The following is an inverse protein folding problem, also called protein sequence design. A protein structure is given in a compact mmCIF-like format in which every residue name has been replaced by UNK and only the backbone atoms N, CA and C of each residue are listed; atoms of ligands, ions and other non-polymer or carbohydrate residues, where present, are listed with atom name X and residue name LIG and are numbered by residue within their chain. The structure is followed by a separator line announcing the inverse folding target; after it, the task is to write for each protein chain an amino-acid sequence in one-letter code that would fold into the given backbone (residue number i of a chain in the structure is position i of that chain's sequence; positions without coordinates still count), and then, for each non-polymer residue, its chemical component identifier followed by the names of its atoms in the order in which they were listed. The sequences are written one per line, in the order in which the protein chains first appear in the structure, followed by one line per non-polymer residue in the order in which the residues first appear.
data_IF_287923190462
#
_entry.id   IF_287923190462
#
_cell.length_a   1.000
_cell.length_b   1.000
_cell.length_c   1.000
_cell.angle_alpha   90.00
_cell.angle_beta   90.00
_cell.angle_gamma   90.00
#
_symmetry.space_group_name_H-M   'P 1'
#
loop_
_entity.id
_entity.type
_entity.pdbx_description
1 polymer ?
#
# COMPACT_ATOMS: atom_id res chain seq x y z
N UNK A 1 12.09 -5.77 -20.50
CA UNK A 1 10.49 -7.30 -20.44
C UNK A 1 10.40 -7.95 -19.60
N UNK A 2 10.48 -7.98 -18.64
CA UNK A 2 9.89 -8.69 -17.24
C UNK A 2 8.58 -7.11 -16.65
N UNK A 3 9.56 -6.02 -16.21
CA UNK A 3 8.53 -4.35 -16.44
C UNK A 3 7.13 -4.50 -16.69
N UNK A 4 7.42 -4.85 -18.21
CA UNK A 4 6.35 -4.73 -19.08
C UNK A 4 5.22 -5.39 -18.55
N UNK A 5 5.71 -6.82 -18.59
CA UNK A 5 4.41 -8.06 -18.49
C UNK A 5 3.91 -7.63 -16.91
N UNK A 6 4.89 -7.23 -16.08
CA UNK A 6 4.02 -7.27 -14.40
C UNK A 6 3.13 -6.06 -14.69
N UNK A 7 3.35 -4.99 -15.28
CA UNK A 7 2.57 -3.78 -15.59
C UNK A 7 1.03 -4.34 -16.58
N UNK A 8 1.63 -5.00 -17.37
CA UNK A 8 0.14 -5.66 -18.24
C UNK A 8 -0.80 -6.92 -17.38
N UNK A 9 0.34 -7.75 -16.84
CA UNK A 9 -0.39 -8.72 -15.74
C UNK A 9 -1.31 -7.31 -14.58
N UNK A 10 -0.59 -6.21 -14.42
CA UNK A 10 -1.76 -5.48 -13.29
C UNK A 10 -2.51 -4.31 -14.02
N UNK A 11 -2.62 -4.37 -15.26
CA UNK A 11 -3.44 -3.59 -16.05
C UNK A 11 -4.48 -4.49 -16.19
N UNK A 12 -4.40 -6.22 -16.15
CA UNK A 12 -5.32 -7.18 -16.47
C UNK A 12 -6.10 -7.17 -15.37
N UNK A 13 -5.72 -7.51 -14.26
CA UNK A 13 -6.29 -8.16 -13.01
C UNK A 13 -6.92 -6.55 -12.65
N UNK A 14 -6.26 -5.37 -12.42
CA UNK A 14 -6.78 -3.92 -11.92
C UNK A 14 -8.37 -4.24 -13.07
N UNK A 15 -8.52 -4.38 -14.52
CA UNK A 15 -9.67 -4.26 -15.20
C UNK A 15 -10.46 -5.35 -14.74
N UNK A 16 -10.07 -6.47 -14.65
CA UNK A 16 -10.96 -7.54 -14.00
C UNK A 16 -11.58 -7.26 -12.55
N UNK A 17 -11.00 -6.68 -11.55
CA UNK A 17 -11.50 -6.22 -10.08
C UNK A 17 -12.41 -4.85 -10.61
N UNK A 18 -11.97 -4.07 -11.05
CA UNK A 18 -12.87 -3.00 -11.85
C UNK A 18 -14.15 -3.28 -12.07
N UNK A 19 -14.02 -4.22 -13.72
CA UNK A 19 -15.32 -5.21 -13.92
C UNK A 19 -16.33 -5.87 -12.91
N UNK A 20 -15.65 -6.83 -11.88
CA UNK A 20 -16.43 -7.34 -10.76
C UNK A 20 -16.72 -6.95 -9.69
N UNK A 21 -16.40 -5.28 -9.39
CA UNK A 21 -17.01 -4.45 -8.45
C UNK A 21 -18.31 -4.01 -9.42
N UNK A 22 -18.28 -3.48 -9.76
CA UNK A 22 -19.19 -2.85 -11.24
C UNK A 22 -20.48 -3.95 -11.37
N UNK A 23 -19.77 -5.26 -11.26
CA UNK A 23 -21.07 -6.05 -11.65
C UNK A 23 -21.58 -6.77 -9.90
N UNK A 24 -20.81 -6.92 -9.11
CA UNK A 24 -21.13 -7.57 -7.74
C UNK A 24 -21.71 -6.15 -6.60
N UNK A 25 -21.39 -5.13 -7.29
CA UNK A 25 -21.95 -3.73 -6.66
C UNK A 25 -21.46 -3.39 -5.26
N UNK A 26 -20.19 -4.60 -4.73
CA UNK A 26 -19.12 -4.70 -4.15
C UNK A 26 -18.41 -3.08 -4.31
N UNK A 27 -17.49 -2.91 -3.08
CA UNK A 27 -16.51 -2.16 -3.10
C UNK A 27 -16.65 -0.54 -4.38
N UNK A 28 -17.87 0.13 -3.94
CA UNK A 28 -18.32 0.80 -5.04
C UNK A 28 -18.86 1.91 -4.58
N UNK A 29 -18.13 3.52 -4.66
CA UNK A 29 -18.49 4.58 -4.15
C UNK A 29 -20.02 5.27 -4.95
N UNK A 30 -20.67 6.14 -4.20
CA UNK A 30 -21.83 7.16 -4.66
C UNK A 30 -21.38 8.32 -4.72
N UNK A 31 -21.78 8.35 -5.90
CA UNK A 31 -21.78 10.07 -6.51
C UNK A 31 -21.83 11.33 -5.44
N UNK A 32 -22.92 10.95 -4.75
CA UNK A 32 -23.53 12.18 -4.08
C UNK A 32 -22.32 12.24 -2.52
N UNK A 33 -21.27 12.73 -3.00
CA UNK A 33 -19.96 13.16 -1.84
C UNK A 33 -20.09 14.89 -1.59
N UNK A 34 -20.19 15.11 -0.74
CA UNK A 34 -19.38 17.17 -0.76
C UNK A 34 -18.29 17.18 -1.57
N UNK A 35 -17.46 16.23 -1.32
CA UNK A 35 -16.09 16.09 -1.95
C UNK A 35 -15.96 15.26 -2.94
N UNK A 36 -17.10 14.88 -3.63
CA UNK A 36 -16.55 13.68 -4.76
C UNK A 36 -17.27 14.65 -6.54
N UNK A 37 -16.21 14.52 -7.67
CA UNK A 37 -16.44 15.05 -8.65
C UNK A 37 -16.92 14.10 -9.46
N UNK A 38 -17.17 12.86 -9.55
CA UNK A 38 -18.04 11.45 -10.26
C UNK A 38 -19.95 11.90 -9.98
N UNK A 39 -19.63 11.85 -11.42
CA UNK A 39 -21.14 11.70 -10.89
C UNK A 39 -22.09 10.82 -11.31
N UNK A 40 -21.42 9.19 -11.62
CA UNK A 40 -21.76 8.19 -11.48
C UNK A 40 -21.08 7.21 -9.92
N UNK A 41 -21.75 6.06 -10.36
CA UNK A 41 -20.91 4.97 -9.21
C UNK A 41 -19.74 4.45 -9.48
N UNK A 42 -18.99 4.54 -9.06
CA UNK A 42 -17.20 4.25 -9.33
C UNK A 42 -16.68 3.40 -8.50
N UNK A 43 -15.93 2.02 -9.05
CA UNK A 43 -15.43 1.03 -8.13
C UNK A 43 -14.20 2.06 -7.36
N UNK A 44 -13.89 1.36 -6.63
CA UNK A 44 -12.45 1.90 -5.52
C UNK A 44 -11.78 0.92 -4.84
N UNK A 45 -12.20 -0.10 -5.58
CA UNK A 45 -10.91 -1.44 -5.47
C UNK A 45 -10.08 -1.46 -6.03
N UNK A 46 -10.03 -0.76 -6.52
CA UNK A 46 -8.59 -0.30 -7.81
C UNK A 46 -6.80 -1.15 -7.14
N UNK A 47 -7.49 -0.72 -5.70
CA UNK A 47 -5.63 -1.04 -4.63
C UNK A 47 -5.39 -2.47 -4.99
N UNK A 48 -6.55 -2.88 -4.67
CA UNK A 48 -6.92 -4.91 -4.59
C UNK A 48 -5.94 -5.22 -6.26
N UNK A 49 -6.40 -4.67 -7.03
CA UNK A 49 -5.81 -5.09 -8.81
C UNK A 49 -4.15 -5.31 -8.32
N UNK A 50 -3.76 -3.82 -7.94
CA UNK A 50 -2.25 -3.59 -7.70
C UNK A 50 -1.52 -4.34 -7.12
N UNK A 51 -2.07 -4.43 -5.98
CA UNK A 51 -1.67 -5.31 -4.91
C UNK A 51 -1.42 -7.22 -4.96
N UNK A 52 -2.61 -7.39 -5.68
CA UNK A 52 -2.65 -8.79 -6.29
C UNK A 52 -1.32 -9.04 -6.78
N UNK A 53 -1.61 -8.19 -8.09
CA UNK A 53 0.15 -8.43 -8.78
C UNK A 53 1.36 -8.21 -8.48
N UNK A 54 1.05 -7.64 -7.50
CA UNK A 54 2.51 -7.02 -6.62
C UNK A 54 2.50 -8.56 -6.26
N UNK A 55 2.03 -8.95 -5.30
CA UNK A 55 2.11 -10.51 -4.67
C UNK A 55 2.75 -11.75 -5.83
N UNK A 56 1.78 -11.47 -6.90
CA UNK A 56 2.11 -12.27 -7.61
C UNK A 56 3.24 -12.04 -8.51
N UNK A 57 3.98 -10.94 -8.60
CA UNK A 57 5.56 -10.74 -8.83
C UNK A 57 6.72 -11.29 -7.56
N UNK A 58 6.05 -11.13 -5.86
CA UNK A 58 7.10 -11.26 -5.03
C UNK A 58 6.96 -12.95 -4.94
N UNK A 59 5.97 -13.78 -5.56
CA UNK A 59 5.98 -15.13 -6.11
C UNK A 59 6.43 -15.61 -6.98
N UNK A 60 6.71 -14.88 -7.99
CA UNK A 60 7.19 -15.48 -8.92
C UNK A 60 9.18 -15.07 -9.30
N UNK A 61 9.06 -14.05 -8.35
CA UNK A 61 10.93 -13.88 -8.30
C UNK A 61 11.14 -13.97 -7.88
N UNK A 62 13.14 -14.03 -7.76
CA UNK A 62 13.48 -14.02 -6.52
C UNK A 62 13.73 -12.82 -6.54
N UNK A 63 13.11 -12.04 -5.46
CA UNK A 63 13.41 -10.50 -5.26
C UNK A 63 14.81 -10.52 -4.54
N UNK A 64 16.34 -9.49 -4.98
CA UNK A 64 16.84 -8.57 -3.75
C UNK A 64 16.25 -8.03 -2.88
N UNK A 65 17.43 -7.76 -2.05
CA UNK A 65 17.47 -6.83 -0.97
C UNK A 65 16.73 -5.52 -2.25
N UNK A 66 15.73 -4.78 -1.29
CA UNK A 66 14.93 -4.69 0.28
C UNK A 66 14.12 -5.22 0.00
N UNK A 67 13.63 -6.06 -1.32
CA UNK A 67 12.37 -6.72 -1.16
C UNK A 67 12.30 -7.95 -1.09
N UNK A 68 13.35 -8.05 -0.44
CA UNK A 68 13.62 -9.85 0.02
C UNK A 68 13.05 -10.08 1.20
N UNK A 69 12.34 -10.88 1.55
CA UNK A 69 12.12 -11.50 2.80
C UNK A 69 10.85 -11.54 3.07
N UNK A 70 10.22 -12.56 4.45
CA UNK A 70 9.12 -12.37 5.08
C UNK A 70 8.49 -11.47 5.42
N UNK A 71 9.08 -10.64 6.17
CA UNK A 71 8.85 -9.58 7.10
C UNK A 71 8.98 -8.11 5.93
N UNK A 72 9.27 -8.45 4.87
CA UNK A 72 8.98 -7.03 4.20
C UNK A 72 7.46 -7.07 3.43
N UNK A 73 7.36 -8.66 2.91
CA UNK A 73 6.04 -8.59 2.56
C UNK A 73 4.67 -8.88 3.83
N UNK A 74 5.05 -9.06 4.48
CA UNK A 74 4.00 -8.97 5.88
C UNK A 74 4.19 -7.34 6.03
N UNK A 75 4.95 -6.46 5.73
CA UNK A 75 5.13 -4.94 6.73
C UNK A 75 3.98 -4.37 5.60
N UNK A 76 4.47 -4.66 4.44
CA UNK A 76 3.71 -4.39 2.94
C UNK A 76 2.29 -4.55 2.62
N UNK A 77 2.28 -5.84 3.51
CA UNK A 77 0.90 -6.34 3.62
C UNK A 77 -0.10 -5.13 4.64
N UNK A 78 0.23 -5.44 5.88
CA UNK A 78 -0.17 -4.56 6.97
C UNK A 78 -0.22 -3.09 6.42
N UNK A 79 0.48 -2.25 5.66
CA UNK A 79 0.42 -1.17 5.19
C UNK A 79 -0.68 -0.91 4.38
N UNK A 80 -0.43 -2.24 2.84
CA UNK A 80 -1.59 -1.72 2.45
C UNK A 80 -3.40 -2.12 3.24
N UNK A 81 -3.22 -3.10 3.68
CA UNK A 81 -5.00 -3.57 4.77
C UNK A 81 -5.31 -2.06 5.41
N UNK A 82 -4.47 -1.52 5.85
CA UNK A 82 -4.46 -0.38 6.43
C UNK A 82 -5.39 0.79 5.48
N UNK A 83 -4.41 0.98 4.70
CA UNK A 83 -5.33 2.30 3.70
C UNK A 83 -6.28 1.37 2.67
N UNK A 84 -6.28 -0.06 2.43
CA UNK A 84 -7.32 -0.64 1.38
C UNK A 84 -8.54 -0.38 2.07
N UNK A 85 -8.78 -1.11 3.56
CA UNK A 85 -9.74 -1.14 4.41
C UNK A 85 -10.64 0.30 4.61
N UNK A 86 -9.92 1.24 4.51
CA UNK A 86 -10.63 2.43 4.54
C UNK A 86 -11.10 2.98 3.33
N UNK A 87 -10.37 2.46 1.89
CA UNK A 87 -11.08 3.33 0.70
C UNK A 87 -12.64 2.01 0.71
N UNK A 88 -12.62 0.94 1.40
CA UNK A 88 -13.94 0.12 0.71
C UNK A 88 -14.74 0.64 2.25
N UNK A 89 -14.76 1.53 2.83
CA UNK A 89 -15.63 2.46 3.87
C UNK A 89 -15.72 1.17 5.04
N UNK A 90 -14.84 0.70 5.33
CA UNK A 90 -14.58 0.02 6.59
C UNK A 90 -13.83 1.09 7.61
N UNK A 91 -14.73 1.94 8.25
CA UNK A 91 -14.27 3.04 9.35
C UNK A 91 -13.13 2.29 10.39
N UNK A 92 -11.70 1.88 10.03
CA UNK A 92 -10.92 2.22 10.81
C UNK A 92 -10.89 2.91 11.39
N UNK A 93 -10.66 3.00 12.63
CA UNK A 93 -10.27 4.38 13.75
C UNK A 93 -8.83 4.57 14.08
N UNK A 94 -8.44 6.14 14.10
CA UNK A 94 -6.90 6.55 13.38
C UNK A 94 -5.69 5.88 14.43
N UNK A 95 -6.60 4.88 15.36
CA UNK A 95 -5.34 4.51 16.53
C UNK A 95 -4.93 3.04 15.50
N UNK A 96 -6.02 2.51 15.22
CA UNK A 96 -5.73 1.15 14.33
C UNK A 96 -4.90 1.25 13.17
N UNK A 97 -5.32 2.36 11.92
CA UNK A 97 -4.57 3.00 11.34
C UNK A 97 -3.44 3.01 11.58
N UNK A 98 -2.58 3.47 12.56
CA UNK A 98 -1.28 4.02 12.44
C UNK A 98 -0.66 2.79 13.68
N UNK A 99 -0.90 1.80 14.33
CA UNK A 99 -0.95 0.54 14.45
C UNK A 99 -0.33 -0.48 13.61
N UNK A 100 -1.43 -0.77 12.33
CA UNK A 100 -1.02 -1.22 11.37
C UNK A 100 -0.05 -0.86 10.69
N UNK A 101 0.35 0.46 10.18
CA UNK A 101 0.84 0.89 9.72
C UNK A 101 2.80 1.33 10.62
N UNK A 102 2.41 1.42 11.74
CA UNK A 102 3.39 1.54 12.58
C UNK A 102 4.57 0.00 12.61
N UNK A 103 3.48 -1.09 12.84
CA UNK A 103 3.94 -2.99 12.69
C UNK A 103 4.62 -3.01 11.48
N UNK A 104 3.94 -2.77 10.44
CA UNK A 104 4.10 -2.14 9.17
C UNK A 104 5.46 -2.23 8.68
N UNK A 105 5.86 -1.09 8.83
CA UNK A 105 6.99 -0.33 9.27
C UNK A 105 8.36 -0.30 9.93
N UNK A 106 8.09 -1.41 11.17
CA UNK A 106 8.99 -1.80 11.77
C UNK A 106 9.23 -3.47 11.29
N UNK A 107 8.57 -3.98 10.72
CA UNK A 107 8.84 -5.26 9.72
C UNK A 107 9.77 -5.10 8.88
N UNK A 108 9.18 -3.65 7.62
CA UNK A 108 10.46 -3.72 7.04
C UNK A 108 11.90 -3.14 7.15
N UNK A 109 11.66 -2.35 7.97
CA UNK A 109 13.20 -1.70 8.66
C UNK A 109 13.95 -2.28 9.41
N UNK A 110 13.44 -3.45 10.23
CA UNK A 110 14.05 -4.10 10.53
C UNK A 110 15.02 -5.74 10.23
N UNK A 111 14.25 -5.70 8.84
CA UNK A 111 14.96 -6.47 8.05
C UNK A 111 15.51 -6.10 6.40
N UNK A 112 15.38 -4.49 6.68
CA UNK A 112 15.94 -3.71 5.64
C UNK A 112 16.72 -2.43 5.89
N UNK A 113 17.67 -2.23 4.85
CA UNK A 113 18.37 -0.95 5.64
C UNK A 113 17.81 0.25 5.15
N UNK A 114 16.52 0.10 4.76
CA UNK A 114 15.99 1.51 4.27
C UNK A 114 15.06 2.11 4.92
N UNK A 115 15.91 2.68 5.95
CA UNK A 115 15.72 4.01 6.85
C UNK A 115 16.20 5.43 6.02
N UNK A 116 15.55 6.15 5.60
CA UNK A 116 16.27 7.90 5.10
C UNK A 116 16.60 8.16 6.41
N UNK A 117 17.95 8.46 6.37
CA UNK A 117 18.56 9.34 7.45
C UNK A 117 19.34 10.63 7.04
N UNK A 118 19.60 10.36 5.35
CA UNK A 118 20.27 11.71 4.96
C UNK A 118 19.70 12.82 4.14
N UNK A 119 18.80 13.88 4.40
CA UNK A 119 18.60 14.98 3.90
C UNK A 119 19.00 16.01 3.38
N UNK A 120 20.55 15.61 3.27
CA UNK A 120 21.33 16.90 2.61
C UNK A 120 20.61 17.47 1.16
N UNK A 121 20.68 19.28 0.83
CA UNK A 121 21.41 19.58 1.93
C UNK A 121 21.16 20.02 2.91
N UNK A 122 19.97 19.84 3.37
CA UNK A 122 19.50 20.68 4.82
C UNK A 122 20.01 19.81 6.06
N UNK A 123 19.76 18.45 6.45
CA UNK A 123 20.68 18.04 7.24
C UNK A 123 20.52 16.58 7.30
N UNK A 124 21.15 15.80 8.08
CA UNK A 124 20.99 14.82 8.38
C UNK A 124 20.70 14.14 9.85
N UNK A 125 19.66 12.69 10.11
CA UNK A 125 18.97 12.35 10.94
C UNK A 125 20.45 11.38 11.48
N UNK A 126 20.33 11.32 12.82
CA UNK A 126 21.05 9.80 13.65
C UNK A 126 20.45 8.81 13.35
N UNK A 127 20.67 7.50 12.79
CA UNK A 127 19.92 6.89 12.32
C UNK A 127 18.77 6.32 13.47
N UNK A 128 18.66 6.22 14.87
CA UNK A 128 17.69 6.04 15.43
C UNK A 128 16.40 6.90 15.90
N UNK A 129 17.01 8.10 15.36
CA UNK A 129 16.07 9.09 14.84
C UNK A 129 14.95 9.15 13.96
N UNK A 130 15.72 8.51 12.62
CA UNK A 130 15.26 8.07 11.63
C UNK A 130 14.71 7.26 11.53
N UNK A 131 14.88 6.30 12.36
CA UNK A 131 13.93 5.22 12.92
C UNK A 131 12.65 5.45 12.85
N UNK A 132 12.60 6.12 13.95
CA UNK A 132 10.95 7.01 14.45
C UNK A 132 10.33 7.55 13.77
N UNK A 133 11.62 8.70 13.32
CA UNK A 133 10.75 9.13 11.59
C UNK A 133 9.82 8.46 11.02
N UNK A 134 10.49 7.33 10.40
CA UNK A 134 9.97 6.75 9.29
C UNK A 134 8.51 5.89 10.20
N UNK A 135 8.46 5.67 11.15
CA UNK A 135 7.39 4.90 12.29
C UNK A 135 6.03 6.10 11.22
N UNK A 136 6.56 7.52 12.06
CA UNK A 136 5.73 8.64 12.84
C UNK A 136 5.12 8.83 11.12
N UNK A 137 6.12 8.86 10.10
CA UNK A 137 5.49 9.78 8.78
C UNK A 137 4.68 9.35 8.37
N UNK A 138 4.26 7.32 8.21
CA UNK A 138 3.69 7.06 7.53
C UNK A 138 2.42 6.95 8.36
N UNK A 139 2.23 6.96 9.49
CA UNK A 139 0.97 7.18 10.87
C UNK A 139 0.29 8.18 10.70
N UNK A 140 0.79 9.09 10.08
CA UNK A 140 -0.24 10.30 10.29
C UNK A 140 -0.42 11.17 8.79
N UNK A 141 -1.80 10.31 7.89
CA UNK A 141 -2.51 10.34 7.13
C UNK A 141 -3.89 10.88 6.73
#
# INVERSE_FOLDING_TARGET
MLWVLYFLTSLFICSLVVLWSKKSMLFVDNANKIQGFHHARTPRAGGLGIFLSFALACYFEPFEMPFKGFFVFLGLLLVFLSGFLEDINLSLSPKIRLILQAVGVVCIISSTPLVVSDFSPLFSLPYFIAFLFAIFMLGYQ
#
